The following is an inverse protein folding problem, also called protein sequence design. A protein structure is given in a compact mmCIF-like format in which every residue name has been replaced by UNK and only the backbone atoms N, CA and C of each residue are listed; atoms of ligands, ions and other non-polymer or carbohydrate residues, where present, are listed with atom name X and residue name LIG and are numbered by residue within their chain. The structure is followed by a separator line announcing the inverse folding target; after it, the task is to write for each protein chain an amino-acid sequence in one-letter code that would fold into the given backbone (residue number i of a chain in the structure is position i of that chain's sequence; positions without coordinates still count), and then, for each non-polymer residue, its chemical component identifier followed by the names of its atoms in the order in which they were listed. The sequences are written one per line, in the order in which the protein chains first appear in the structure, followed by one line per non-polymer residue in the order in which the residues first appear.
data_IF_412941779554
#
_entry.id   IF_412941779554
#
_cell.length_a   1.000
_cell.length_b   1.000
_cell.length_c   1.000
_cell.angle_alpha   90.00
_cell.angle_beta   90.00
_cell.angle_gamma   90.00
#
_symmetry.space_group_name_H-M   'P 1'
#
loop_
_entity.id
_entity.type
_entity.pdbx_description
1 polymer ?
#
# COMPACT_ATOMS: atom_id res chain seq x y z
N UNK A 1 0.92 -17.50 -4.99
CA UNK A 1 1.47 -16.84 -6.27
C UNK A 1 1.66 -15.54 -5.42
N UNK A 2 1.92 -14.87 -4.94
CA UNK A 2 3.16 -12.94 -4.43
C UNK A 2 4.23 -13.87 -3.46
N UNK A 3 4.64 -15.23 -3.62
CA UNK A 3 5.97 -16.15 -2.37
C UNK A 3 6.93 -15.73 -3.29
N UNK A 4 7.11 -15.27 -4.54
CA UNK A 4 8.39 -14.08 -5.33
C UNK A 4 7.99 -13.05 -4.89
N UNK A 5 7.45 -12.19 -4.61
CA UNK A 5 6.92 -11.04 -4.21
C UNK A 5 8.30 -10.48 -2.86
N UNK A 6 8.69 -9.30 -3.29
CA UNK A 6 9.80 -8.46 -2.25
C UNK A 6 8.28 -7.98 -1.35
N UNK A 7 8.71 -7.67 0.00
CA UNK A 7 7.32 -6.64 1.01
C UNK A 7 7.48 -5.50 0.46
N UNK A 8 8.53 -5.35 -0.29
CA UNK A 8 8.16 -3.67 -1.16
C UNK A 8 7.32 -3.75 -2.09
N UNK A 9 6.85 -5.12 -2.98
CA UNK A 9 5.88 -5.28 -3.69
C UNK A 9 4.57 -5.46 -3.34
N UNK A 10 4.13 -6.18 -2.50
CA UNK A 10 3.39 -6.38 -1.93
C UNK A 10 2.78 -5.09 -1.02
N UNK A 11 3.64 -4.14 -0.19
CA UNK A 11 2.70 -2.89 -0.17
C UNK A 11 2.63 -1.97 -0.93
N UNK A 12 2.98 -2.25 -2.25
CA UNK A 12 2.71 -1.39 -3.27
C UNK A 12 1.14 -1.91 -3.88
N UNK A 13 0.89 -3.14 -3.65
CA UNK A 13 -0.44 -3.73 -4.06
C UNK A 13 -1.64 -3.30 -2.72
N UNK A 14 -1.13 -3.40 -1.81
CA UNK A 14 -1.76 -3.19 -0.39
C UNK A 14 -1.94 -1.80 -0.56
N UNK A 15 -1.66 -0.54 -1.00
CA UNK A 15 -1.45 0.62 -1.20
C UNK A 15 -2.30 0.79 -2.36
N UNK A 16 -2.47 0.12 -2.93
CA UNK A 16 -3.29 0.20 -4.97
C UNK A 16 -4.71 -0.31 -4.18
N UNK A 17 -4.85 -1.43 -3.93
CA UNK A 17 -6.02 -1.43 -2.95
C UNK A 17 -6.75 -0.19 -2.12
N UNK A 18 -5.83 0.06 -1.00
CA UNK A 18 -6.26 1.25 -0.17
C UNK A 18 -6.86 2.40 -1.17
N UNK A 19 -6.08 3.03 -2.25
CA UNK A 19 -6.29 4.35 -3.31
C UNK A 19 -7.51 3.75 -3.90
N UNK A 20 -7.55 2.45 -4.35
CA UNK A 20 -8.90 2.14 -5.19
C UNK A 20 -10.18 2.40 -4.21
N UNK A 21 -10.03 1.75 -3.01
CA UNK A 21 -11.59 2.19 -2.17
C UNK A 21 -11.53 3.33 -1.50
N UNK A 22 -10.21 4.32 -1.73
CA UNK A 22 -10.59 5.62 -1.36
C UNK A 22 -11.13 6.73 -2.75
N UNK A 23 -10.75 5.97 -3.58
CA UNK A 23 -11.45 6.39 -5.17
C UNK A 23 -12.91 6.07 -5.58
N UNK A 24 -12.79 4.72 -4.53
CA UNK A 24 -14.88 4.06 -4.76
C UNK A 24 -14.42 3.53 -6.07
N UNK A 25 -13.47 2.97 -6.40
CA UNK A 25 -13.40 2.04 -7.57
C UNK A 25 -13.49 0.80 -7.48
N UNK A 26 -14.66 0.03 -8.14
CA UNK A 26 -15.14 -1.81 -8.48
C UNK A 26 -13.84 -2.44 -8.31
N UNK A 27 -12.72 -1.70 -8.73
CA UNK A 27 -11.50 -2.54 -9.08
C UNK A 27 -10.39 -1.91 -8.57
N UNK A 28 -9.38 -2.83 -8.91
CA UNK A 28 -7.81 -2.22 -8.51
C UNK A 28 -7.01 -2.09 -9.84
N UNK A 29 -7.46 -0.66 -10.45
CA UNK A 29 -6.85 -0.16 -11.75
C UNK A 29 -5.33 0.20 -11.58
N UNK A 30 -4.97 0.33 -12.64
CA UNK A 30 -3.16 0.92 -12.66
C UNK A 30 -2.69 1.83 -12.21
N UNK A 31 -3.26 3.18 -12.67
CA UNK A 31 -3.31 3.91 -11.66
C UNK A 31 -3.22 4.20 -10.23
N UNK A 32 -4.22 2.85 -9.37
CA UNK A 32 -3.88 2.61 -8.08
C UNK A 32 -2.63 2.12 -7.81
N UNK A 33 -2.63 1.48 -8.89
CA UNK A 33 -0.94 0.49 -8.50
C UNK A 33 0.41 1.88 -8.91
N UNK A 34 -0.12 2.59 -9.68
CA UNK A 34 1.24 3.45 -9.54
C UNK A 34 1.21 4.46 -8.91
N UNK A 35 -0.14 4.69 -7.91
CA UNK A 35 -0.18 5.21 -6.83
C UNK A 35 0.79 4.94 -5.46
N UNK A 36 0.32 3.28 -5.57
CA UNK A 36 1.43 2.45 -4.43
C UNK A 36 2.78 2.32 -5.05
N UNK A 37 2.89 2.12 -5.83
CA UNK A 37 4.24 2.28 -6.62
C UNK A 37 4.76 3.54 -5.62
N UNK A 38 4.28 4.72 -6.13
CA UNK A 38 4.88 5.94 -5.86
C UNK A 38 5.58 6.31 -4.68
N UNK A 39 3.60 6.13 -3.82
CA UNK A 39 3.69 5.76 -2.23
C UNK A 39 5.01 4.11 -1.38
N UNK A 40 4.84 3.53 -1.91
CA UNK A 40 6.11 2.55 -1.49
C UNK A 40 7.83 3.42 -1.63
N UNK A 41 8.04 3.80 -3.46
CA UNK A 41 9.19 3.60 -3.74
C UNK A 41 9.41 4.77 -3.86
N UNK A 42 10.44 5.15 -2.88
CA UNK A 42 11.03 6.98 -3.44
C UNK A 42 11.77 6.72 -4.16
N UNK A 43 12.48 6.03 -4.42
CA UNK A 43 13.40 5.84 -5.43
C UNK A 43 12.85 6.09 -7.07
N UNK A 44 12.24 5.52 -7.24
CA UNK A 44 10.87 5.48 -8.26
C UNK A 44 10.55 6.85 -8.41
N UNK A 45 10.15 7.53 -7.88
CA UNK A 45 9.41 8.88 -7.52
C UNK A 45 10.52 9.54 -7.62
N UNK A 46 11.57 10.17 -7.30
CA UNK A 46 12.79 10.66 -7.45
C UNK A 46 13.29 10.64 -8.71
N UNK A 47 13.59 9.29 -8.68
CA UNK A 47 14.99 9.05 -9.98
C UNK A 47 14.42 8.28 -11.33
N UNK A 48 13.25 7.82 -11.16
CA UNK A 48 12.81 7.19 -12.48
C UNK A 48 11.80 8.21 -12.82
N UNK A 49 11.29 9.19 -12.86
CA UNK A 49 10.45 10.28 -12.76
C UNK A 49 11.01 11.71 -12.51
N UNK A 50 11.81 11.95 -13.21
CA UNK A 50 12.37 13.56 -13.31
C UNK A 50 11.02 14.92 -12.92
N UNK A 51 11.26 15.67 -12.09
CA UNK A 51 10.21 16.04 -11.95
C UNK A 51 8.67 15.70 -11.48
N UNK A 52 8.67 15.04 -11.15
CA UNK A 52 6.99 14.06 -10.82
C UNK A 52 6.74 14.83 -9.67
N UNK A 53 5.81 15.66 -9.79
CA UNK A 53 4.61 15.77 -8.69
C UNK A 53 3.53 14.56 -8.73
N UNK A 54 3.70 13.74 -7.76
CA UNK A 54 3.04 12.94 -7.50
C UNK A 54 1.34 13.53 -6.79
N UNK A 55 0.91 14.66 -6.43
CA UNK A 55 -0.19 15.30 -5.90
C UNK A 55 -0.51 15.84 -7.55
N UNK A 56 0.03 16.06 -8.08
CA UNK A 56 -0.44 16.17 -9.86
C UNK A 56 -0.76 15.06 -10.53
N UNK A 57 -0.68 13.65 -9.97
CA UNK A 57 -0.71 12.87 -10.69
C UNK A 57 -1.98 12.23 -9.51
N UNK A 58 -2.52 12.20 -8.69
CA UNK A 58 -3.33 12.21 -7.66
C UNK A 58 -4.68 13.01 -8.46
N UNK A 59 -4.17 14.43 -8.37
CA UNK A 59 -5.35 15.08 -8.90
C UNK A 59 -6.02 14.49 -10.95
N UNK A 60 -4.96 14.02 -10.98
CA UNK A 60 -5.60 13.65 -12.70
C UNK A 60 -6.42 12.18 -12.20
N UNK A 61 -6.03 12.02 -11.70
CA UNK A 61 -6.80 10.27 -11.35
C UNK A 61 -8.49 10.75 -10.08
N UNK A 62 -8.36 11.86 -9.73
CA UNK A 62 -9.54 12.25 -9.18
C UNK A 62 -10.40 12.60 -10.05
N UNK A 63 -9.41 13.66 -10.99
CA UNK A 63 -10.84 14.46 -12.08
C UNK A 63 -11.51 13.26 -12.81
N UNK A 64 -10.41 12.22 -13.10
CA UNK A 64 -11.18 10.95 -14.35
C UNK A 64 -12.12 9.99 -13.05
N UNK A 65 -12.44 10.20 -11.60
CA UNK A 65 -13.08 9.34 -10.85
C UNK A 65 -13.94 10.71 -10.29
N UNK A 66 -14.25 11.61 -10.35
CA UNK A 66 -15.20 12.73 -10.43
C UNK A 66 -16.40 11.70 -10.38
N UNK A 67 -17.28 11.73 -9.33
CA UNK A 67 -18.64 11.23 -8.53
C UNK A 67 -18.54 9.86 -7.74
N UNK A 68 -17.68 9.76 -7.52
CA UNK A 68 -17.39 7.88 -6.86
C UNK A 68 -17.03 8.27 -5.31
N UNK A 69 -18.28 7.62 -4.79
CA UNK A 69 -18.37 7.80 -3.06
C UNK A 69 -17.07 6.60 -2.52
N UNK A 70 -15.87 6.92 -1.47
CA UNK A 70 -15.06 5.83 -0.83
C UNK A 70 -16.06 4.95 -0.73
N UNK A 71 -15.77 4.03 -0.77
CA UNK A 71 -16.32 2.68 -0.45
C UNK A 71 -15.44 2.04 0.93
N UNK A 72 -15.58 1.30 1.82
CA UNK A 72 -15.13 0.57 3.23
C UNK A 72 -13.72 -0.24 2.44
N UNK A 73 -12.85 0.18 3.46
CA UNK A 73 -11.78 -1.24 2.75
C UNK A 73 -11.27 -2.57 3.46
N UNK A 74 -12.74 -2.94 3.82
CA UNK A 74 -13.18 -4.08 4.39
C UNK A 74 -14.09 -5.21 2.71
N UNK A 75 -14.14 -4.16 1.66
CA UNK A 75 -14.88 -4.74 0.09
C UNK A 75 -13.48 -5.45 -0.35
N UNK A 76 -13.80 -6.62 -1.00
CA UNK A 76 -12.80 -7.28 -1.89
C UNK A 76 -13.17 -6.60 -2.75
N UNK A 77 -11.39 -6.28 -3.38
CA UNK A 77 -11.41 -5.58 -4.66
C UNK A 77 -10.48 -6.40 -5.94
N UNK A 78 -11.49 -7.08 -6.84
CA UNK A 78 -10.88 -8.02 -7.71
C UNK A 78 -9.47 -6.54 -8.62
N UNK A 79 -8.79 -7.40 -9.17
CA UNK A 79 -7.44 -6.72 -9.72
C UNK A 79 -8.40 -6.49 -11.74
N UNK A 80 -8.21 -5.15 -12.13
CA UNK A 80 -8.40 -4.80 -13.39
C UNK A 80 -7.86 -6.25 -14.87
N UNK A 81 -8.39 -6.06 -15.61
CA UNK A 81 -7.67 -6.56 -16.63
C UNK A 81 -6.55 -6.39 -16.97
N UNK A 82 -6.58 -5.03 -17.10
CA UNK A 82 -5.08 -4.09 -17.07
C UNK A 82 -3.62 -4.45 -16.37
N UNK A 83 -4.66 -4.41 -14.79
CA UNK A 83 -3.53 -4.70 -13.96
C UNK A 83 -3.21 -6.06 -13.36
N UNK A 84 -3.71 -6.85 -14.04
CA UNK A 84 -3.24 -8.45 -13.96
C UNK A 84 -2.19 -8.78 -15.06
N UNK A 85 -2.34 -7.79 -16.21
CA UNK A 85 -1.46 -8.04 -17.48
C UNK A 85 -0.05 -7.33 -17.01
N UNK A 86 -0.23 -6.20 -16.14
CA UNK A 86 1.01 -5.62 -15.27
C UNK A 86 2.18 -6.46 -14.40
N UNK A 87 0.60 -6.98 -13.48
CA UNK A 87 1.47 -8.33 -12.89
C UNK A 87 2.26 -9.00 -13.65
N UNK A 88 1.56 -9.35 -14.64
CA UNK A 88 2.23 -10.39 -15.54
C UNK A 88 3.83 -10.15 -16.10
N UNK A 89 3.60 -8.83 -16.62
CA UNK A 89 4.48 -8.25 -16.95
C UNK A 89 6.23 -7.61 -15.85
N UNK A 90 5.61 -7.89 -15.07
CA UNK A 90 6.24 -7.54 -13.76
C UNK A 90 6.62 -9.04 -13.47
N UNK A 91 6.22 -9.80 -13.74
CA UNK A 91 7.08 -11.21 -13.10
C UNK A 91 8.44 -11.38 -14.70
N UNK A 92 8.00 -11.06 -16.00
CA UNK A 92 8.38 -11.06 -16.84
C UNK A 92 9.82 -9.89 -17.02
N UNK A 93 9.94 -9.04 -16.70
CA UNK A 93 11.02 -8.08 -16.30
C UNK A 93 11.84 -8.64 -15.05
N UNK A 94 11.25 -9.09 -14.05
CA UNK A 94 12.04 -9.41 -13.10
C UNK A 94 12.83 -10.58 -13.48
N UNK A 95 12.25 -11.50 -14.56
CA UNK A 95 12.77 -12.64 -14.87
C UNK A 95 14.17 -12.00 -16.35
N UNK A 96 13.91 -10.68 -16.97
CA UNK A 96 14.94 -10.07 -17.91
C UNK A 96 15.84 -9.51 -17.39
N UNK A 97 15.76 -8.96 -15.91
CA UNK A 97 16.43 -8.73 -15.61
C UNK A 97 17.57 -9.31 -14.34
N UNK A 98 16.78 -10.90 -14.80
CA UNK A 98 17.59 -11.84 -13.82
C UNK A 98 17.82 -12.23 -12.57
N UNK A 99 16.68 -11.28 -11.58
CA UNK A 99 16.33 -11.04 -10.26
C UNK A 99 15.15 -12.15 -10.30
N UNK A 100 15.61 -12.78 -8.88
CA UNK A 100 15.15 -13.87 -8.82
C UNK A 100 13.73 -13.73 -8.05
N UNK A 101 13.32 -12.31 -7.29
CA UNK A 101 12.01 -11.78 -6.86
C UNK A 101 11.46 -10.71 -7.60
N UNK A 102 10.45 -10.40 -7.53
CA UNK A 102 9.45 -9.29 -8.16
C UNK A 102 9.10 -7.89 -6.96
N UNK A 103 10.19 -6.93 -7.37
CA UNK A 103 9.95 -5.94 -6.78
C UNK A 103 8.85 -4.80 -6.80
N UNK A 104 9.00 -3.89 -6.08
CA UNK A 104 8.61 -2.39 -6.24
C UNK A 104 8.43 -2.23 -7.92
N UNK A 105 9.95 -2.23 -8.31
CA UNK A 105 10.75 -1.79 -9.50
C UNK A 105 9.84 -3.00 -10.68
N UNK A 106 9.31 -3.93 -10.41
CA UNK A 106 9.53 -4.70 -11.29
C UNK A 106 7.90 -3.95 -11.88
N UNK A 107 7.27 -3.71 -10.99
CA UNK A 107 5.80 -3.32 -10.79
C UNK A 107 5.62 -2.15 -11.62
N UNK A 108 6.95 -1.40 -11.50
CA UNK A 108 6.84 0.07 -12.45
C UNK A 108 6.88 -0.42 -13.59
N UNK A 109 8.10 -0.84 -13.91
CA UNK A 109 8.23 -1.53 -15.36
C UNK A 109 6.90 -2.08 -15.93
N UNK A 110 6.27 -3.62 -15.22
CA UNK A 110 4.83 -3.84 -16.05
C UNK A 110 3.84 -3.03 -16.18
N UNK A 111 3.76 -1.22 -15.05
CA UNK A 111 2.94 -0.46 -15.56
C UNK A 111 3.13 -0.25 -17.10
N UNK A 112 4.42 0.59 -16.66
CA UNK A 112 5.58 1.14 -18.42
C UNK A 112 5.18 0.21 -19.81
N UNK A 113 4.93 -1.12 -19.19
CA UNK A 113 5.07 -2.22 -20.50
C UNK A 113 3.68 -2.23 -21.10
N UNK A 114 2.26 -1.69 -19.91
CA UNK A 114 0.84 -1.79 -20.50
C UNK A 114 0.73 -0.52 -21.42
N UNK A 115 1.04 0.03 -22.55
CA UNK A 115 1.27 0.68 -22.54
C UNK A 115 -0.12 1.28 -23.09
N UNK A 116 -0.91 0.86 -23.23
CA UNK A 116 -2.70 1.37 -23.56
C UNK A 116 -3.50 1.59 -22.18
N UNK A 117 -2.64 1.49 -20.78
CA UNK A 117 -3.34 1.84 -19.39
C UNK A 117 -3.32 3.35 -19.14
N UNK A 118 -4.05 3.84 -18.36
CA UNK A 118 -3.99 5.37 -17.95
C UNK A 118 -2.52 5.93 -17.22
N UNK A 119 -2.80 4.67 -16.27
CA UNK A 119 -0.92 4.62 -15.45
C UNK A 119 0.18 4.85 -16.24
N UNK A 120 0.06 3.71 -17.54
CA UNK A 120 1.05 4.57 -18.44
C UNK A 120 1.40 5.66 -19.08
N UNK A 121 -0.12 6.44 -19.47
CA UNK A 121 -0.13 7.54 -20.28
C UNK A 121 0.45 8.60 -19.46
N UNK A 122 -0.11 8.91 -18.03
CA UNK A 122 0.44 9.53 -16.85
C UNK A 122 2.10 9.63 -16.64
N UNK A 123 2.35 8.54 -16.87
CA UNK A 123 3.91 8.34 -16.92
C UNK A 123 4.58 8.86 -18.75
N UNK A 124 4.20 8.29 -19.36
CA UNK A 124 5.01 8.62 -20.67
C UNK A 124 4.75 10.42 -20.77
N UNK A 125 3.39 11.10 -20.29
CA UNK A 125 3.10 12.83 -20.24
C UNK A 125 4.23 13.43 -19.63
N UNK A 126 4.75 12.78 -18.62
CA UNK A 126 5.69 13.00 -18.12
C UNK A 126 7.17 12.92 -18.77
N UNK A 127 7.53 12.21 -19.01
CA UNK A 127 8.75 12.23 -20.13
C UNK A 127 9.50 11.03 -19.81
N UNK A 128 8.60 9.81 -19.08
CA UNK A 128 9.04 8.75 -18.89
C UNK A 128 8.86 7.63 -19.65
N UNK A 129 10.09 7.05 -20.05
CA UNK A 129 10.31 5.64 -21.29
C UNK A 129 10.70 4.51 -20.50
N UNK A 130 9.81 3.28 -21.00
CA UNK A 130 10.26 1.81 -20.60
C UNK A 130 12.03 1.79 -20.77
N UNK A 131 12.30 2.15 -21.87
CA UNK A 131 13.51 2.18 -21.57
C UNK A 131 14.56 2.57 -20.85
N UNK A 132 14.37 4.01 -20.79
CA UNK A 132 14.92 4.61 -19.39
C UNK A 132 14.73 3.47 -18.46
N UNK A 133 13.61 3.35 -17.83
CA UNK A 133 13.55 3.23 -16.63
C UNK A 133 14.26 1.69 -16.75
N UNK A 134 14.20 0.68 -17.67
CA UNK A 134 15.01 -0.51 -17.45
C UNK A 134 16.38 0.27 -17.23
N UNK A 135 17.07 0.80 -17.75
CA UNK A 135 18.13 1.06 -17.38
C UNK A 135 18.98 1.99 -16.43
N UNK A 136 17.32 2.51 -15.88
CA UNK A 136 17.82 2.58 -14.19
C UNK A 136 17.94 1.83 -13.26
N UNK A 137 17.23 0.43 -13.35
CA UNK A 137 16.66 -0.40 -12.68
C UNK A 137 17.86 -1.58 -13.13
N UNK A 138 18.50 -1.44 -13.97
CA UNK A 138 19.32 -2.59 -13.98
C UNK A 138 20.50 -2.26 -13.50
N UNK A 139 20.58 -1.13 -13.74
CA UNK A 139 22.17 -0.35 -13.00
C UNK A 139 22.12 -0.39 -11.39
N UNK A 140 20.98 -0.59 -10.93
CA UNK A 140 21.09 -0.48 -9.37
C UNK A 140 21.20 -2.27 -9.08
N UNK A 141 20.72 -3.18 -9.32
CA UNK A 141 21.36 -4.69 -9.54
C UNK A 141 22.77 -4.65 -9.38
N UNK A 142 23.62 -3.89 -9.66
CA UNK A 142 25.27 -3.75 -10.05
C UNK A 142 25.72 -3.44 -8.85
N UNK A 143 24.98 -3.11 -7.50
CA UNK A 143 25.62 -1.92 -6.56
C UNK A 143 24.71 -1.95 -5.14
N UNK A 144 23.93 -2.85 -4.71
CA UNK A 144 23.19 -2.84 -3.69
C UNK A 144 22.85 -4.19 -3.25
N UNK A 145 23.35 -4.27 -1.37
CA UNK A 145 23.17 -5.42 -0.40
C UNK A 145 21.32 -5.41 -0.36
N UNK A 146 20.39 -5.78 -0.45
CA UNK A 146 19.15 -5.86 -0.18
C UNK A 146 19.03 -7.17 -0.52
N UNK A 147 19.74 -8.24 -0.19
CA UNK A 147 19.52 -9.92 -0.25
C UNK A 147 19.60 -10.21 1.41
N UNK A 148 18.48 -10.65 1.75
CA UNK A 148 18.57 -10.85 3.23
C UNK A 148 16.83 -10.13 4.20
N UNK A 149 15.97 -10.90 4.66
CA UNK A 149 16.27 -12.44 5.16
C UNK A 149 14.85 -12.95 5.29
N UNK A 150 15.16 -14.19 4.79
CA UNK A 150 13.98 -15.22 5.14
C UNK A 150 13.66 -15.64 6.12
N UNK A 151 12.65 -16.31 6.48
CA UNK A 151 12.32 -17.24 7.82
C UNK A 151 11.45 -18.20 7.06
N UNK A 152 11.84 -19.66 7.46
CA UNK A 152 11.24 -21.31 6.33
C UNK A 152 9.86 -21.48 6.36
N UNK A 153 9.83 -22.57 6.12
CA UNK A 153 8.83 -24.05 5.88
C UNK A 153 8.43 -24.49 6.87
N UNK A 154 6.93 -24.96 7.14
CA UNK A 154 6.11 -25.94 7.56
C UNK A 154 4.51 -25.87 7.90
N UNK A 155 3.99 -25.71 6.87
CA UNK A 155 2.30 -25.63 7.11
C UNK A 155 1.79 -25.35 5.59
N UNK A 156 2.31 -26.11 4.47
CA UNK A 156 1.60 -26.45 3.32
C UNK A 156 0.38 -27.46 3.61
N UNK A 157 -0.92 -26.01 2.47
CA UNK A 157 -1.68 -27.10 2.20
C UNK A 157 -3.25 -27.22 2.59
N UNK A 158 -3.70 -25.81 1.99
CA UNK A 158 -5.12 -25.30 2.40
C UNK A 158 -5.40 -24.10 1.39
N UNK A 159 -4.48 -23.08 0.93
CA UNK A 159 -4.50 -21.65 1.30
C UNK A 159 -4.82 -21.41 -0.54
N UNK A 160 -5.28 -22.23 -1.30
CA UNK A 160 -5.30 -21.67 -2.87
C UNK A 160 -7.23 -22.23 -3.26
N UNK A 161 -7.95 -21.87 -2.07
CA UNK A 161 -9.25 -21.26 -2.98
C UNK A 161 -9.94 -20.22 -2.25
N UNK A 162 -9.24 -19.17 -1.63
CA UNK A 162 -9.60 -18.31 -1.54
C UNK A 162 -8.30 -16.88 -0.94
N UNK A 163 -8.17 -16.37 -2.14
CA UNK A 163 -7.26 -15.17 -1.87
C UNK A 163 -7.48 -13.81 -1.03
N UNK A 164 -6.97 -14.82 0.25
CA UNK A 164 -7.24 -13.51 1.14
C UNK A 164 -5.80 -12.95 1.23
N UNK A 165 -5.34 -11.70 1.37
CA UNK A 165 -4.55 -11.06 1.57
C UNK A 165 -4.68 -9.94 2.90
N UNK A 166 -4.56 -10.81 4.10
CA UNK A 166 -5.15 -10.59 5.45
C UNK A 166 -3.48 -9.79 6.16
N UNK A 167 -3.47 -8.66 6.15
CA UNK A 167 -2.20 -7.80 7.04
C UNK A 167 -3.45 -7.46 8.15
N UNK A 168 -3.02 -7.83 9.12
CA UNK A 168 -3.71 -7.16 10.88
C UNK A 168 -2.33 -5.73 11.30
N UNK A 169 -3.46 -5.12 11.58
CA UNK A 169 -2.64 -4.06 11.88
C UNK A 169 -2.47 -4.04 13.54
N UNK A 170 -1.28 -3.40 14.24
CA UNK A 170 -1.40 -3.32 15.44
C UNK A 170 -2.03 -1.96 16.12
N UNK A 171 -2.87 -2.42 16.83
CA UNK A 171 -4.23 -1.74 17.35
C UNK A 171 -4.35 -1.78 18.74
N UNK A 172 -3.61 -0.46 19.83
CA UNK A 172 -3.66 -0.40 20.84
C UNK A 172 -4.78 -0.07 21.33
N UNK A 173 -5.33 -0.27 22.44
CA UNK A 173 -6.21 0.39 23.30
C UNK A 173 -5.53 1.14 24.43
N UNK A 174 -6.33 2.33 24.69
CA UNK A 174 -6.46 2.79 25.99
C UNK A 174 -7.41 3.32 26.98
N UNK A 175 -7.43 3.20 27.98
CA UNK A 175 -8.09 3.67 28.94
C UNK A 175 -8.40 5.09 28.58
N UNK A 176 -9.91 5.78 28.48
CA UNK A 176 -9.96 6.73 28.69
C UNK A 176 -9.82 8.15 29.18
N UNK A 177 -10.01 7.44 30.55
CA UNK A 177 -10.06 8.07 31.94
C UNK A 177 -8.29 8.57 32.36
N UNK A 178 -7.44 7.15 32.02
CA UNK A 178 -5.71 7.78 32.52
C UNK A 178 -4.92 7.72 31.62
N UNK A 179 -5.42 7.25 30.38
CA UNK A 179 -4.02 6.79 28.85
C UNK A 179 -3.74 5.55 29.22
N UNK A 180 -3.90 4.46 30.23
CA UNK A 180 -3.17 3.30 30.54
C UNK A 180 -3.55 2.54 29.17
N UNK A 181 -2.46 1.52 28.99
CA UNK A 181 -2.81 0.46 28.03
C UNK A 181 -3.19 -0.09 28.33
N UNK A 182 -4.73 -0.72 27.92
CA UNK A 182 -5.41 -1.80 28.21
C UNK A 182 -5.26 -3.39 27.61
N UNK A 183 -4.70 -3.26 26.07
CA UNK A 183 -4.04 -3.97 25.51
C UNK A 183 -3.65 -3.85 24.06
N UNK A 184 -3.18 -5.00 23.55
CA UNK A 184 -3.31 -4.76 22.01
C UNK A 184 -3.44 -5.70 21.05
N UNK A 185 -4.12 -5.70 20.25
CA UNK A 185 -4.63 -6.45 19.06
C UNK A 185 -3.95 -6.33 17.50
N UNK A 186 -3.53 -7.62 17.12
CA UNK A 186 -3.56 -6.96 15.62
C UNK A 186 -4.72 -7.57 14.91
N UNK A 187 -5.33 -6.41 14.31
CA UNK A 187 -6.76 -6.56 13.37
C UNK A 187 -6.60 -5.83 11.82
N UNK A 188 -7.49 -6.32 11.50
CA UNK A 188 -7.73 -5.92 9.78
C UNK A 188 -8.76 -4.66 10.08
N UNK A 189 -9.95 -5.31 10.73
CA UNK A 189 -10.74 -3.88 10.91
C UNK A 189 -10.39 -3.00 12.27
N UNK A 190 -10.19 -1.61 11.77
CA UNK A 190 -10.00 -0.70 13.09
C UNK A 190 -11.26 -0.09 13.59
N UNK A 191 -11.65 -0.25 14.89
CA UNK A 191 -12.75 -0.05 15.43
C UNK A 191 -13.07 1.52 15.51
N UNK A 192 -14.51 1.76 14.87
CA UNK A 192 -14.94 3.47 14.89
C UNK A 192 -15.25 3.33 16.29
N UNK A 193 -15.37 5.09 16.59
CA UNK A 193 -16.13 5.48 17.38
C UNK A 193 -17.19 5.06 17.87
N UNK A 194 -18.11 4.76 18.85
CA UNK A 194 -19.29 4.12 19.31
C UNK A 194 -19.39 2.61 19.45
N UNK A 195 -17.83 1.57 18.54
CA UNK A 195 -18.38 0.38 18.39
C UNK A 195 -17.90 0.04 20.20
N UNK A 196 -18.50 -1.20 20.34
CA UNK A 196 -18.20 -1.98 21.89
C UNK A 196 -17.02 -2.69 21.39
N UNK A 197 -16.10 -2.95 22.21
CA UNK A 197 -14.87 -3.59 22.04
C UNK A 197 -15.35 -4.67 23.65
N UNK A 198 -15.10 -5.84 22.62
CA UNK A 198 -15.56 -7.34 23.73
C UNK A 198 -14.66 -7.80 23.03
N UNK A 199 -13.69 -8.19 24.36
CA UNK A 199 -12.32 -8.78 23.84
C UNK A 199 -12.01 -9.61 25.47
N UNK A 200 -11.09 -10.34 25.50
CA UNK A 200 -11.20 -11.23 26.92
C UNK A 200 -10.22 -10.10 27.99
N UNK A 201 -9.41 -9.32 27.13
CA UNK A 201 -8.67 -8.35 28.40
C UNK A 201 -9.56 -6.99 28.32
N UNK A 202 -10.65 -6.14 27.31
CA UNK A 202 -11.06 -5.03 27.32
C UNK A 202 -12.39 -5.23 27.22
N UNK A 203 -13.32 -4.44 27.84
CA UNK A 203 -14.77 -4.70 28.11
C UNK A 203 -15.24 -2.86 27.71
N UNK A 204 -15.55 -2.06 26.69
CA UNK A 204 -15.74 -1.00 26.30
C UNK A 204 -16.13 -0.21 25.51
N UNK A 205 -16.38 0.22 25.45
CA UNK A 205 -16.92 1.47 24.09
C UNK A 205 -15.87 2.45 23.43
N UNK A 206 -15.36 2.30 22.56
CA UNK A 206 -14.55 3.15 21.46
C UNK A 206 -15.11 4.63 21.58
N UNK A 207 -14.27 5.53 22.83
CA UNK A 207 -14.86 7.03 22.42
C UNK A 207 -13.97 7.69 21.23
N UNK A 208 -12.55 7.21 21.28
CA UNK A 208 -11.47 8.08 20.12
C UNK A 208 -10.66 7.04 19.46
N UNK A 209 -10.37 7.00 18.05
CA UNK A 209 -9.27 6.70 17.18
C UNK A 209 -8.39 7.51 17.17
N UNK A 210 -7.14 6.95 17.33
CA UNK A 210 -6.07 7.85 17.17
C UNK A 210 -4.52 7.42 16.24
N UNK A 211 -4.88 8.04 15.43
CA UNK A 211 -3.67 7.49 14.48
C UNK A 211 -2.16 7.90 14.50
N UNK A 212 -1.53 6.78 14.99
CA UNK A 212 0.06 7.59 15.93
C UNK A 212 0.91 7.23 14.87
N UNK A 213 1.87 8.22 14.54
CA UNK A 213 2.76 8.56 13.16
C UNK A 213 4.15 8.62 13.99
N UNK A 214 5.21 7.53 13.73
CA UNK A 214 6.64 7.64 13.88
C UNK A 214 6.41 9.26 13.43
N UNK A 215 6.99 10.13 14.20
CA UNK A 215 7.11 11.82 13.79
C UNK A 215 9.05 11.87 12.88
N UNK A 216 8.63 11.41 11.75
CA UNK A 216 10.01 11.57 10.94
C UNK A 216 8.91 13.42 10.44
N UNK A 217 9.77 14.41 10.68
CA UNK A 217 9.55 16.09 10.79
C UNK A 217 9.91 16.30 8.91
N UNK A 218 8.87 16.23 8.50
CA UNK A 218 9.15 17.11 6.82
C UNK A 218 7.85 18.03 6.72
N UNK A 219 8.87 19.58 6.22
CA UNK A 219 8.16 20.30 6.32
C UNK A 219 7.87 20.75 4.42
N UNK A 220 6.62 20.68 4.09
CA UNK A 220 6.19 21.05 3.00
C UNK A 220 5.79 22.54 2.80
N UNK A 221 6.67 23.69 1.94
CA UNK A 221 6.30 24.97 2.01
C UNK A 221 5.72 25.50 3.18
N UNK A 222 6.34 25.41 3.69
CA UNK A 222 6.30 26.04 5.41
C UNK A 222 5.22 25.72 6.66
N UNK A 223 4.57 24.98 5.70
CA UNK A 223 3.36 23.82 6.93
C UNK A 223 3.98 22.53 7.00
N UNK A 224 3.61 22.31 8.32
CA UNK A 224 3.63 20.24 8.32
C UNK A 224 2.83 19.71 8.03
N UNK A 225 3.19 19.38 7.02
CA UNK A 225 2.22 18.06 6.79
C UNK A 225 2.36 16.99 7.54
N UNK A 226 1.27 16.28 7.95
CA UNK A 226 0.53 15.11 8.52
C UNK A 226 0.54 13.94 7.55
N UNK A 227 1.75 13.07 8.51
CA UNK A 227 1.92 11.48 8.04
C UNK A 227 1.27 10.51 8.17
N UNK A 228 1.02 9.39 7.81
CA UNK A 228 -0.08 8.14 7.77
C UNK A 228 0.79 7.33 8.74
N UNK A 229 0.29 6.30 9.91
CA UNK A 229 0.29 5.83 11.23
C UNK A 229 1.17 4.59 11.35
N UNK A 230 1.96 3.73 11.59
CA UNK A 230 2.30 2.46 11.95
C UNK A 230 1.82 2.13 13.62
N UNK A 231 0.97 2.47 13.71
CA UNK A 231 0.24 2.21 15.20
C UNK A 231 -1.14 2.91 15.43
N UNK A 232 -2.10 2.35 15.81
CA UNK A 232 -3.25 2.79 15.74
C UNK A 232 -3.82 2.88 17.20
N UNK A 233 -4.04 3.94 18.59
CA UNK A 233 -4.39 4.34 19.68
C UNK A 233 -5.69 4.29 19.22
N UNK A 234 -6.43 3.04 20.14
CA UNK A 234 -8.14 3.84 20.61
C UNK A 234 -8.41 3.76 21.89
N UNK A 235 -8.90 4.84 22.09
CA UNK A 235 -9.12 5.11 23.54
C UNK A 235 -10.38 4.20 23.84
N UNK A 236 -10.99 3.74 24.61
CA UNK A 236 -12.04 3.32 25.35
C UNK A 236 -12.71 3.77 26.81
N UNK A 237 -13.72 3.70 26.61
CA UNK A 237 -14.43 3.81 27.66
C UNK A 237 -14.91 2.72 28.59
N UNK A 238 -13.62 2.03 29.17
CA UNK A 238 -13.74 0.82 29.84
C UNK A 238 -15.48 1.01 30.83
N UNK A 239 -16.12 0.07 30.91
CA UNK A 239 -17.54 -0.51 31.19
C UNK A 239 -17.23 -0.99 32.86
N UNK A 240 -17.44 -0.49 33.51
CA UNK A 240 -17.18 -1.30 34.79
C UNK A 240 -18.28 -2.50 34.97
N UNK A 241 -18.14 -3.83 35.54
CA UNK A 241 -19.15 -4.83 35.22
C UNK A 241 -20.10 -4.06 36.38
#
# INVERSE_FOLDING_TARGET
MFDRYTEKARRVIFFARYEASHFGSPYIETEHLLLGVLREDKWISTRAIPNLDVESIQQEIEKATLNRKSIPTSVDLPLSNECKRVLAYAEEEAVRLNHNHIGSEHLFLGLLREDSCFGAGLLKERGVTLEAARSIVGRTAEGSPDSGMGVGTAGQERLFAESRVVMRRSIVFQDEADGTNCGETFSIDVPRVGDEIKTPQIRGRVTRVIYAYEQADYEINGQKANLKPEKIVVNVQLLKE
#
